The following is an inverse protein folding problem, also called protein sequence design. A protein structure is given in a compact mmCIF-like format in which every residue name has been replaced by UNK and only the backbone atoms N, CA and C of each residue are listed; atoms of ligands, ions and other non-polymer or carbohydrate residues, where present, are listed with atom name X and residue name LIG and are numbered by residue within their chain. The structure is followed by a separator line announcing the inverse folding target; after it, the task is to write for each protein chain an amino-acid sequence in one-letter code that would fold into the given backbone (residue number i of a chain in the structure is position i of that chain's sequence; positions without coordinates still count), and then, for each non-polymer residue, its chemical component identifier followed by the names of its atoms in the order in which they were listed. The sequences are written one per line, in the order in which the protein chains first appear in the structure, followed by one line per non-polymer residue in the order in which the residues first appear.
data_IF_812349922624
#
_entry.id   IF_812349922624
#
_cell.length_a   1.000
_cell.length_b   1.000
_cell.length_c   1.000
_cell.angle_alpha   90.00
_cell.angle_beta   90.00
_cell.angle_gamma   90.00
#
_symmetry.space_group_name_H-M   'P 1'
#
loop_
_entity.id
_entity.type
_entity.pdbx_description
1 polymer ?
#
# COMPACT_ATOMS: atom_id res chain seq x y z
N UNK A 1 2.27 -14.97 -32.17
CA UNK A 1 3.52 -15.22 -32.49
C UNK A 1 3.95 -13.83 -31.27
N UNK A 2 4.25 -13.48 -30.07
CA UNK A 2 4.73 -12.29 -29.26
C UNK A 2 6.03 -11.97 -30.06
N UNK A 3 5.11 -10.65 -30.38
CA UNK A 3 6.30 -9.54 -30.39
C UNK A 3 7.53 -9.79 -30.00
N UNK A 4 8.56 -9.58 -30.37
CA UNK A 4 9.85 -9.20 -29.83
C UNK A 4 9.96 -8.12 -28.70
N UNK A 5 10.27 -7.58 -28.04
CA UNK A 5 10.54 -5.88 -27.36
C UNK A 5 11.76 -5.71 -26.82
N UNK A 6 12.51 -4.92 -26.60
CA UNK A 6 13.47 -4.28 -26.69
C UNK A 6 13.76 -2.99 -25.66
N UNK A 7 14.39 -3.23 -24.32
CA UNK A 7 14.02 -2.93 -23.09
C UNK A 7 15.48 -1.96 -22.90
N UNK A 8 15.19 -0.56 -22.44
CA UNK A 8 16.28 0.49 -22.58
C UNK A 8 16.03 0.56 -20.79
N UNK A 9 17.59 0.27 -20.49
CA UNK A 9 17.86 0.76 -19.22
C UNK A 9 18.49 1.61 -19.06
N UNK A 10 18.14 3.28 -18.50
CA UNK A 10 19.50 4.55 -17.98
C UNK A 10 19.69 4.58 -16.72
N UNK A 11 19.04 3.94 -16.05
CA UNK A 11 19.18 4.07 -14.83
C UNK A 11 19.04 2.73 -13.66
N UNK A 12 20.28 2.19 -13.76
CA UNK A 12 20.38 0.27 -13.42
C UNK A 12 21.50 -0.04 -12.71
N UNK A 13 22.54 -1.07 -12.69
CA UNK A 13 23.14 -1.91 -12.36
C UNK A 13 24.34 -1.30 -13.22
N UNK A 14 23.65 -1.88 -14.37
CA UNK A 14 24.55 -1.27 -16.06
C UNK A 14 23.28 -0.79 -16.84
N UNK A 15 23.48 0.37 -17.14
CA UNK A 15 22.33 0.98 -17.95
C UNK A 15 23.34 0.17 -19.68
N UNK A 16 22.12 0.24 -20.79
CA UNK A 16 22.04 -0.29 -21.44
C UNK A 16 20.71 -0.84 -22.37
N UNK A 17 20.85 -1.65 -22.97
CA UNK A 17 19.86 -1.82 -24.39
C UNK A 17 19.41 -3.03 -24.17
N UNK A 18 18.51 -3.95 -23.93
CA UNK A 18 18.68 -5.40 -23.82
C UNK A 18 17.54 -5.90 -24.29
N UNK A 19 17.91 -7.54 -24.61
CA UNK A 19 16.97 -8.02 -25.96
C UNK A 19 15.81 -8.93 -25.06
N UNK A 20 16.22 -9.39 -23.47
CA UNK A 20 15.02 -9.92 -23.10
C UNK A 20 14.60 -8.71 -21.39
N UNK A 21 13.32 -9.21 -21.18
CA UNK A 21 12.90 -8.99 -19.84
C UNK A 21 13.43 -9.56 -19.21
N UNK A 22 14.23 -10.59 -18.92
CA UNK A 22 14.79 -11.29 -17.71
C UNK A 22 16.40 -10.45 -17.57
N UNK A 23 17.10 -10.17 -18.61
CA UNK A 23 18.46 -9.22 -18.47
C UNK A 23 17.93 -7.71 -17.84
N UNK A 24 17.20 -7.19 -18.81
CA UNK A 24 16.12 -5.77 -18.16
C UNK A 24 16.08 -5.55 -16.28
N UNK A 25 15.76 -7.23 -16.27
CA UNK A 25 15.44 -7.16 -14.57
C UNK A 25 16.07 -7.62 -13.51
N UNK A 26 17.39 -7.75 -13.95
CA UNK A 26 18.82 -8.12 -13.48
C UNK A 26 19.31 -6.54 -12.84
N UNK A 27 19.07 -5.79 -13.94
CA UNK A 27 19.14 -4.40 -13.92
C UNK A 27 19.30 -3.14 -13.04
N UNK A 28 17.80 -3.70 -13.08
CA UNK A 28 16.66 -2.42 -12.72
C UNK A 28 15.96 -3.57 -10.99
N UNK A 29 16.57 -4.65 -10.69
CA UNK A 29 15.82 -5.24 -9.71
C UNK A 29 16.17 -4.65 -8.55
N UNK A 30 16.15 -4.15 -7.28
CA UNK A 30 16.62 -3.96 -5.98
C UNK A 30 17.30 -2.46 -6.40
N UNK A 31 17.34 -1.95 -7.69
CA UNK A 31 17.97 -0.65 -7.71
C UNK A 31 17.58 0.42 -7.67
N UNK A 32 17.60 1.60 -6.78
CA UNK A 32 17.02 2.77 -6.31
C UNK A 32 17.33 3.75 -7.33
N UNK A 33 15.68 4.34 -7.64
CA UNK A 33 15.20 5.35 -8.92
C UNK A 33 15.59 4.57 -10.38
N UNK A 34 15.79 3.33 -10.65
CA UNK A 34 15.77 2.70 -11.47
C UNK A 34 15.23 3.04 -12.59
N UNK A 35 15.43 3.53 -14.17
CA UNK A 35 14.81 4.33 -14.91
C UNK A 35 14.83 2.86 -16.43
N UNK A 36 13.21 2.74 -16.77
CA UNK A 36 13.73 1.59 -17.81
C UNK A 36 12.60 2.04 -18.73
N UNK A 37 12.45 1.92 -20.25
CA UNK A 37 11.33 1.39 -20.84
C UNK A 37 11.55 0.41 -22.16
N UNK A 38 10.59 -0.40 -22.26
CA UNK A 38 10.35 -1.27 -23.50
C UNK A 38 9.99 -0.40 -24.78
N UNK A 39 10.16 -0.97 -25.75
CA UNK A 39 10.48 -0.48 -27.03
C UNK A 39 9.88 -1.42 -28.43
N UNK A 40 9.49 -1.42 -29.47
CA UNK A 40 9.04 -2.17 -30.30
C UNK A 40 9.97 -2.57 -31.16
N UNK A 41 10.88 -1.93 -31.65
CA UNK A 41 12.14 -2.21 -32.50
C UNK A 41 13.33 -1.49 -32.03
N UNK A 42 14.83 -2.29 -32.03
CA UNK A 42 16.15 -2.38 -31.46
C UNK A 42 16.44 -0.51 -32.40
N UNK A 43 16.06 -0.39 -32.68
CA UNK A 43 16.55 1.46 -33.24
C UNK A 43 15.81 2.25 -32.64
N UNK A 44 14.77 2.26 -32.82
CA UNK A 44 13.84 2.87 -31.14
C UNK A 44 15.26 3.01 -29.79
N UNK A 45 15.26 1.44 -29.81
CA UNK A 45 15.70 1.55 -27.97
C UNK A 45 16.84 2.04 -27.95
N UNK A 46 17.89 1.84 -28.95
CA UNK A 46 18.90 2.52 -29.18
C UNK A 46 19.15 4.12 -29.24
N UNK A 47 18.04 4.56 -29.64
CA UNK A 47 18.53 6.16 -30.28
C UNK A 47 17.38 6.66 -29.05
N UNK A 48 16.45 5.97 -28.13
CA UNK A 48 16.28 6.41 -26.90
C UNK A 48 17.19 5.87 -25.32
N UNK A 49 18.36 4.98 -26.13
CA UNK A 49 19.13 5.20 -25.15
C UNK A 49 20.42 6.46 -24.68
N UNK A 50 20.65 6.77 -26.33
CA UNK A 50 21.53 7.99 -26.89
C UNK A 50 20.72 8.88 -26.09
N UNK A 51 19.26 9.35 -26.24
CA UNK A 51 18.46 10.53 -26.20
C UNK A 51 18.75 10.70 -24.52
N UNK A 52 18.85 9.62 -23.86
CA UNK A 52 18.57 9.22 -22.32
C UNK A 52 17.16 9.59 -21.54
N UNK A 53 17.19 9.42 -19.96
CA UNK A 53 15.52 9.03 -20.05
C UNK A 53 15.11 10.42 -20.10
N UNK A 54 13.41 10.09 -20.46
CA UNK A 54 12.64 11.19 -20.58
C UNK A 54 12.40 12.23 -19.45
N UNK A 55 12.92 12.97 -20.09
CA UNK A 55 12.30 14.21 -19.14
C UNK A 55 11.08 14.52 -18.60
N UNK A 56 10.48 14.64 -17.52
CA UNK A 56 9.24 14.70 -17.19
C UNK A 56 9.03 16.43 -17.36
N UNK A 57 8.50 17.27 -17.70
CA UNK A 57 8.37 18.05 -18.02
C UNK A 57 8.29 19.05 -16.34
N UNK A 58 8.87 19.54 -16.10
CA UNK A 58 8.84 20.26 -14.58
C UNK A 58 7.58 21.00 -15.00
N UNK A 59 6.22 20.77 -13.79
CA UNK A 59 5.36 21.73 -13.19
C UNK A 59 6.19 22.98 -13.26
N UNK A 60 5.32 24.45 -13.97
CA UNK A 60 5.77 25.62 -13.27
C UNK A 60 5.83 25.76 -12.05
N UNK A 61 6.66 26.30 -11.04
CA UNK A 61 6.92 27.12 -9.82
C UNK A 61 5.89 28.61 -9.80
N UNK A 62 4.83 28.09 -9.11
CA UNK A 62 4.32 28.98 -8.71
C UNK A 62 4.58 30.05 -7.67
N UNK A 63 5.45 30.93 -8.28
CA UNK A 63 5.57 32.19 -7.04
C UNK A 63 4.64 32.72 -6.03
N UNK A 64 4.96 32.41 -4.57
CA UNK A 64 3.80 32.47 -3.57
C UNK A 64 4.54 34.12 -2.82
N UNK A 65 4.06 34.80 -2.50
CA UNK A 65 4.16 36.59 -1.73
C UNK A 65 4.26 36.07 -0.65
N UNK A 66 5.29 36.06 0.38
CA UNK A 66 5.67 35.99 1.79
C UNK A 66 4.75 36.80 2.57
N UNK A 67 3.97 36.62 3.52
CA UNK A 67 3.07 37.31 4.64
C UNK A 67 3.43 36.82 5.72
N UNK A 68 4.23 37.46 6.10
CA UNK A 68 4.42 37.62 8.20
C UNK A 68 3.36 37.70 8.92
N UNK A 69 3.04 36.41 9.83
CA UNK A 69 2.05 37.25 11.00
C UNK A 69 2.45 36.49 11.95
N UNK A 70 2.64 37.07 13.16
CA UNK A 70 2.86 37.36 14.40
C UNK A 70 2.47 36.09 15.43
N UNK A 71 2.95 35.46 16.22
CA UNK A 71 2.83 34.18 17.40
C UNK A 71 1.79 35.38 18.05
N UNK A 72 0.67 34.79 18.63
CA UNK A 72 0.00 34.82 19.95
C UNK A 72 -0.09 33.35 20.83
N UNK A 73 0.57 33.20 21.70
CA UNK A 73 0.57 31.82 22.79
C UNK A 73 -0.30 32.58 23.62
N UNK A 74 -1.20 31.44 23.61
CA UNK A 74 -2.02 31.31 24.81
C UNK A 74 -1.95 30.05 25.66
N UNK A 75 -1.35 29.97 27.05
CA UNK A 75 -1.72 28.74 27.90
C UNK A 75 -2.80 28.45 28.88
N UNK A 76 -3.00 27.37 29.83
CA UNK A 76 -4.52 26.45 29.41
C UNK A 76 -5.06 26.88 30.56
N UNK A 77 -6.19 26.06 30.85
CA UNK A 77 -7.06 26.04 32.08
C UNK A 77 -7.90 24.92 31.82
N UNK A 78 -7.67 23.69 32.15
CA UNK A 78 -8.65 23.47 33.42
C UNK A 78 -9.73 22.67 33.30
N UNK A 79 -10.15 21.14 33.59
CA UNK A 79 -11.38 20.50 34.21
C UNK A 79 -12.84 20.18 33.57
N UNK A 80 -12.84 18.87 33.56
CA UNK A 80 -14.10 18.30 33.16
C UNK A 80 -14.15 16.77 32.99
N UNK A 81 -14.06 16.09 34.02
CA UNK A 81 -14.12 15.14 33.89
C UNK A 81 -15.81 14.25 33.73
N UNK A 82 -15.43 12.95 32.10
CA UNK A 82 -16.73 12.19 32.19
C UNK A 82 -15.90 11.18 31.57
N UNK A 83 -16.07 10.00 32.68
CA UNK A 83 -16.01 8.60 32.50
C UNK A 83 -17.29 7.73 31.04
N UNK A 84 -16.73 7.15 30.19
CA UNK A 84 -17.62 6.37 29.92
C UNK A 84 -16.66 5.22 28.72
N UNK A 85 -16.76 4.05 29.09
CA UNK A 85 -16.66 2.76 28.46
C UNK A 85 -15.49 3.04 27.49
N UNK A 86 -14.06 2.93 27.30
CA UNK A 86 -13.60 2.52 26.73
C UNK A 86 -13.37 1.09 25.85
N UNK A 87 -13.81 1.20 24.91
CA UNK A 87 -13.26 0.05 23.92
C UNK A 87 -11.92 0.24 23.62
N UNK A 88 -11.37 -1.43 24.08
CA UNK A 88 -9.96 -1.10 23.48
C UNK A 88 -9.56 -0.56 22.00
N UNK A 89 -9.10 -0.12 21.45
CA UNK A 89 -7.89 0.43 20.19
C UNK A 89 -6.62 -0.84 20.36
N UNK A 90 -6.85 -1.62 19.68
CA UNK A 90 -6.27 -2.64 19.94
C UNK A 90 -4.95 -2.25 19.19
N UNK A 91 -4.68 -1.08 17.88
CA UNK A 91 -3.75 -0.71 17.47
C UNK A 91 -3.56 0.46 17.71
N UNK A 92 -4.39 1.75 18.48
CA UNK A 92 -4.09 3.16 18.45
C UNK A 92 -4.21 4.14 16.66
N UNK A 93 -4.91 3.23 16.18
CA UNK A 93 -5.09 3.58 14.96
C UNK A 93 -6.29 4.41 14.49
N UNK A 94 -6.70 5.14 15.81
CA UNK A 94 -7.67 6.78 15.93
C UNK A 94 -7.05 7.38 14.86
N UNK A 95 -7.09 7.06 13.66
CA UNK A 95 -6.84 8.45 12.60
C UNK A 95 -8.44 8.51 12.13
N UNK A 96 -8.78 9.92 12.44
CA UNK A 96 -9.97 10.76 12.19
C UNK A 96 -10.66 10.18 11.14
N UNK A 97 -11.71 9.09 11.47
CA UNK A 97 -13.07 9.48 10.64
C UNK A 97 -13.86 10.77 10.49
N UNK A 98 -13.15 11.41 9.75
CA UNK A 98 -13.60 12.84 9.09
C UNK A 98 -14.98 11.78 8.48
N UNK A 99 -16.24 12.33 9.38
CA UNK A 99 -17.63 11.78 8.63
C UNK A 99 -17.90 12.49 7.59
N UNK A 100 -17.93 11.34 5.98
CA UNK A 100 -18.68 10.91 4.98
C UNK A 100 -19.85 10.37 5.35
N UNK A 101 -20.61 11.02 4.90
CA UNK A 101 -22.11 10.99 4.74
C UNK A 101 -22.57 8.66 4.59
N UNK A 102 -23.29 8.64 5.24
CA UNK A 102 -23.88 7.49 5.11
C UNK A 102 -24.69 7.32 3.90
N UNK A 103 -24.25 7.60 2.60
CA UNK A 103 -25.37 7.33 1.40
C UNK A 103 -25.33 5.67 1.91
N UNK A 104 -26.82 5.08 2.01
CA UNK A 104 -26.88 3.71 1.88
C UNK A 104 -26.59 2.69 0.76
N UNK A 105 -25.15 2.45 -0.03
CA UNK A 105 -25.13 2.10 -1.12
C UNK A 105 -25.63 0.53 -0.72
N UNK A 106 -26.73 0.32 -1.06
CA UNK A 106 -27.47 -1.00 -1.49
C UNK A 106 -26.36 -2.03 -1.74
N UNK A 107 -25.94 -2.78 -0.95
CA UNK A 107 -24.76 -3.82 -1.22
C UNK A 107 -24.99 -4.59 -2.34
N UNK A 108 -24.02 -4.04 -3.61
CA UNK A 108 -24.12 -5.10 -4.74
C UNK A 108 -23.00 -6.07 -4.67
N UNK A 109 -23.80 -7.44 -4.66
CA UNK A 109 -23.07 -8.80 -4.28
C UNK A 109 -21.97 -8.23 -5.33
N UNK A 110 -20.40 -9.00 -4.83
CA UNK A 110 -19.66 -8.75 -5.69
C UNK A 110 -20.01 -10.11 -6.69
N UNK A 111 -19.72 -9.96 -7.61
CA UNK A 111 -19.58 -11.23 -8.97
C UNK A 111 -18.39 -11.83 -8.72
N UNK A 112 -18.12 -12.66 -7.62
CA UNK A 112 -17.17 -13.19 -7.90
C UNK A 112 -17.13 -15.00 -7.93
N UNK A 113 -15.68 -15.38 -8.29
CA UNK A 113 -15.77 -16.80 -8.60
C UNK A 113 -16.11 -18.03 -7.36
N UNK A 114 -16.90 -18.93 -8.01
CA UNK A 114 -17.24 -19.95 -7.01
C UNK A 114 -16.41 -20.11 -5.79
N UNK A 115 -15.45 -20.53 -6.51
CA UNK A 115 -13.88 -20.98 -5.15
C UNK A 115 -13.49 -19.38 -4.44
N UNK A 116 -14.05 -18.85 -4.60
CA UNK A 116 -13.61 -17.34 -3.39
C UNK A 116 -14.52 -17.98 -2.53
N UNK A 117 -13.46 -17.54 -1.16
CA UNK A 117 -14.20 -17.62 -0.18
C UNK A 117 -15.21 -16.24 0.54
N UNK A 118 -16.50 -16.42 0.73
CA UNK A 118 -17.04 -15.01 0.93
C UNK A 118 -17.46 -14.35 2.17
N UNK A 119 -17.12 -15.14 3.42
CA UNK A 119 -16.74 -15.45 4.48
C UNK A 119 -15.28 -14.89 4.75
N UNK A 120 -14.89 -13.72 4.39
CA UNK A 120 -13.88 -13.34 4.08
C UNK A 120 -13.56 -11.66 4.24
N UNK A 121 -12.20 -11.23 4.58
CA UNK A 121 -11.83 -10.20 4.19
C UNK A 121 -10.71 -10.05 3.35
N UNK A 122 -11.12 -8.92 1.90
CA UNK A 122 -9.96 -8.54 1.07
C UNK A 122 -9.00 -7.34 1.08
N UNK A 123 -7.81 -7.54 0.95
CA UNK A 123 -7.42 -6.04 1.89
C UNK A 123 -6.34 -5.66 0.72
N UNK A 124 -6.10 -4.31 0.37
CA UNK A 124 -5.04 -3.59 -0.49
C UNK A 124 -4.49 -2.82 -0.18
N UNK A 125 -3.44 -2.10 -0.78
CA UNK A 125 -2.90 -0.77 -0.58
C UNK A 125 -2.39 0.06 -2.00
N UNK A 126 -2.54 1.65 -2.06
CA UNK A 126 -2.20 2.04 -2.88
C UNK A 126 -0.92 2.77 -2.40
N UNK A 127 -0.24 3.09 -3.62
CA UNK A 127 0.84 4.59 -3.45
C UNK A 127 0.95 5.05 -4.43
N UNK A 128 0.58 6.41 -4.37
CA UNK A 128 1.14 7.66 -5.16
C UNK A 128 2.82 7.84 -5.45
N UNK A 129 3.06 6.82 -6.53
CA UNK A 129 4.80 7.02 -6.25
C UNK A 129 5.30 5.61 -5.22
N UNK A 130 7.02 5.55 -5.32
CA UNK A 130 7.40 4.19 -4.59
C UNK A 130 8.37 4.49 -4.00
N UNK A 131 8.96 5.09 -3.04
CA UNK A 131 8.25 5.69 -2.04
C UNK A 131 7.18 6.54 -2.50
N UNK A 132 5.94 7.05 -1.77
CA UNK A 132 5.02 8.26 -2.17
C UNK A 132 3.86 8.38 -0.92
N UNK A 133 2.70 9.32 -0.98
CA UNK A 133 1.17 8.73 -0.20
C UNK A 133 1.12 7.46 -0.59
N UNK A 134 0.73 6.67 0.55
CA UNK A 134 0.49 5.14 0.85
C UNK A 134 -0.73 5.13 1.82
N UNK A 135 -1.74 4.56 1.14
CA UNK A 135 -2.84 4.34 1.84
C UNK A 135 -3.13 2.65 1.72
N UNK A 136 -4.14 1.94 2.31
CA UNK A 136 -4.74 0.97 2.57
C UNK A 136 -5.85 0.64 2.84
N UNK A 137 -6.54 -0.64 2.85
CA UNK A 137 -8.16 -0.90 2.92
C UNK A 137 -8.55 -2.26 3.30
N UNK A 138 -9.56 -2.86 3.38
CA UNK A 138 -10.17 -3.85 4.23
C UNK A 138 -11.84 -3.99 3.08
N UNK A 139 -12.16 -4.52 2.36
CA UNK A 139 -13.24 -4.78 2.16
C UNK A 139 -13.56 -6.04 2.27
N UNK A 140 -15.14 -6.04 2.80
CA UNK A 140 -15.69 -7.46 3.27
C UNK A 140 -16.47 -8.18 2.17
N UNK A 141 -15.88 -9.23 1.72
CA UNK A 141 -16.13 -10.23 0.57
C UNK A 141 -17.83 -10.47 0.68
N UNK A 142 -18.64 -10.74 1.21
CA UNK A 142 -20.03 -11.36 1.77
C UNK A 142 -20.90 -10.01 1.23
N UNK A 143 -20.48 -8.44 1.75
CA UNK A 143 -21.20 -7.31 1.53
C UNK A 143 -20.69 -6.57 0.53
N UNK A 144 -19.77 -6.26 0.02
CA UNK A 144 -18.66 -5.54 -0.53
C UNK A 144 -18.51 -4.09 -0.13
N UNK A 145 -18.74 -3.93 1.60
CA UNK A 145 -18.45 -2.99 1.79
C UNK A 145 -16.96 -2.53 2.57
N UNK A 146 -16.53 -1.81 2.80
CA UNK A 146 -14.90 -0.96 3.41
C UNK A 146 -15.39 -1.59 4.97
N UNK A 147 -14.32 -2.08 5.29
CA UNK A 147 -14.46 -2.47 6.88
C UNK A 147 -13.63 -1.35 7.43
N UNK A 148 -12.22 -1.19 6.92
CA UNK A 148 -11.36 -0.15 7.13
C UNK A 148 -10.57 0.85 6.25
N UNK A 149 -9.98 1.49 6.60
CA UNK A 149 -9.82 2.44 5.65
C UNK A 149 -8.39 3.23 6.36
N UNK A 150 -7.23 3.29 6.27
CA UNK A 150 -6.13 3.99 6.45
C UNK A 150 -5.31 4.83 5.26
N UNK A 151 -4.16 5.80 6.00
CA UNK A 151 -4.02 6.62 5.08
C UNK A 151 -4.36 8.03 5.08
N UNK A 152 -3.41 9.15 4.18
CA UNK A 152 -2.30 8.35 3.64
C UNK A 152 -0.77 8.90 4.67
N UNK A 153 0.12 8.18 4.21
CA UNK A 153 1.80 7.82 4.91
C UNK A 153 2.37 8.30 4.01
N UNK A 154 3.76 8.94 4.11
CA UNK A 154 4.52 8.61 3.31
C UNK A 154 5.12 7.03 3.15
N UNK A 155 5.18 6.21 2.48
CA UNK A 155 5.59 4.82 2.55
C UNK A 155 5.16 4.14 0.94
N UNK A 156 6.10 2.93 1.05
CA UNK A 156 5.46 2.02 -0.25
C UNK A 156 4.70 1.05 -0.12
N UNK A 157 4.19 0.43 -1.16
CA UNK A 157 2.90 -0.32 -1.12
C UNK A 157 3.32 -1.48 -0.80
N UNK A 158 4.37 -2.09 -0.87
CA UNK A 158 4.37 -3.41 0.21
C UNK A 158 4.25 -3.02 1.56
N UNK A 159 4.64 -1.82 1.85
CA UNK A 159 4.47 -1.67 3.71
C UNK A 159 2.97 -1.90 4.09
N UNK A 160 2.00 -0.87 2.92
CA UNK A 160 0.98 -0.62 2.96
C UNK A 160 -0.16 -2.21 2.98
N UNK A 161 0.53 -2.93 1.90
CA UNK A 161 -0.26 -4.23 2.14
C UNK A 161 -0.01 -5.29 3.20
N UNK A 162 1.01 -4.91 3.95
CA UNK A 162 1.97 -5.51 5.23
C UNK A 162 0.78 -5.21 5.98
N UNK A 163 0.57 -3.72 6.11
CA UNK A 163 -0.06 -2.87 7.43
C UNK A 163 -1.63 -3.60 7.13
N UNK A 164 -2.32 -3.71 5.71
CA UNK A 164 -3.53 -3.87 5.63
C UNK A 164 -3.74 -5.50 5.83
N UNK A 165 -3.15 -6.15 5.77
CA UNK A 165 -3.21 -7.58 6.21
C UNK A 165 -3.04 -7.76 7.87
N UNK A 166 -1.97 -6.98 8.70
CA UNK A 166 -2.19 -7.06 9.94
C UNK A 166 -3.17 -6.05 10.51
N UNK A 167 -3.80 -5.18 10.02
CA UNK A 167 -4.72 -4.56 10.71
C UNK A 167 -6.23 -5.41 10.27
N UNK A 168 -6.71 -6.59 9.18
CA UNK A 168 -7.66 -7.54 9.19
C UNK A 168 -7.28 -8.44 10.07
N UNK A 169 -6.34 -8.73 10.50
CA UNK A 169 -6.00 -9.75 11.23
C UNK A 169 -6.34 -9.47 13.07
N UNK A 170 -5.67 -8.47 13.07
CA UNK A 170 -5.90 -7.65 14.21
C UNK A 170 -7.45 -7.15 14.81
N UNK A 171 -8.27 -6.98 13.69
CA UNK A 171 -9.80 -6.78 13.40
C UNK A 171 -10.43 -8.05 14.08
N UNK A 172 -10.28 -8.95 13.42
CA UNK A 172 -10.73 -10.27 13.26
C UNK A 172 -10.06 -11.26 14.38
N UNK A 173 -9.30 -10.78 14.71
CA UNK A 173 -8.98 -11.51 16.37
C UNK A 173 -9.58 -10.92 17.64
N UNK A 174 -9.99 -9.44 17.47
CA UNK A 174 -10.28 -8.82 18.74
C UNK A 174 -11.80 -8.99 18.39
N UNK A 175 -12.46 -9.42 17.17
CA UNK A 175 -13.97 -9.96 17.14
C UNK A 175 -14.35 -11.24 17.64
N UNK A 176 -12.99 -12.05 17.69
CA UNK A 176 -13.64 -13.62 17.71
C UNK A 176 -13.59 -14.63 16.47
N UNK A 177 -13.42 -13.80 15.87
CA UNK A 177 -14.06 -14.28 14.15
C UNK A 177 -12.73 -15.22 13.95
N UNK A 178 -13.06 -15.90 12.96
CA UNK A 178 -12.19 -17.06 11.69
C UNK A 178 -12.23 -16.99 10.38
N UNK A 179 -12.88 -15.33 10.08
CA UNK A 179 -12.80 -15.09 9.03
C UNK A 179 -11.78 -14.94 8.38
N UNK A 180 -11.39 -15.74 6.67
CA UNK A 180 -10.27 -15.16 5.77
C UNK A 180 -9.57 -14.12 5.92
N UNK A 181 -8.61 -14.09 5.57
CA UNK A 181 -8.10 -12.80 4.71
C UNK A 181 -7.42 -12.60 3.15
N UNK A 182 -7.80 -12.55 2.44
CA UNK A 182 -7.04 -12.16 1.23
C UNK A 182 -6.37 -11.23 0.79
N UNK A 183 -4.99 -11.51 0.56
CA UNK A 183 -4.14 -10.40 -0.13
C UNK A 183 -3.70 -10.81 -1.76
N UNK A 184 -3.36 -9.76 -2.56
CA UNK A 184 -2.60 -10.20 -3.84
C UNK A 184 -1.62 -10.00 -3.71
N UNK A 185 -0.84 -9.51 -2.63
CA UNK A 185 0.67 -9.38 -2.27
C UNK A 185 1.37 -10.48 -1.88
N UNK A 186 2.21 -11.60 -2.26
CA UNK A 186 3.01 -12.55 -2.23
C UNK A 186 3.81 -11.75 -1.26
N UNK A 187 4.30 -10.83 -1.06
CA UNK A 187 5.65 -10.14 -0.04
C UNK A 187 4.76 -10.28 0.93
N UNK A 188 3.70 -9.25 1.03
CA UNK A 188 3.55 -9.20 2.35
C UNK A 188 2.71 -10.32 2.97
N UNK A 189 2.06 -11.29 2.37
CA UNK A 189 1.86 -13.00 3.00
C UNK A 189 2.99 -13.57 3.37
N UNK A 190 3.87 -13.14 2.95
CA UNK A 190 5.25 -13.84 3.34
C UNK A 190 6.04 -12.75 4.77
N UNK A 191 5.94 -11.95 4.71
CA UNK A 191 6.07 -11.04 5.90
C UNK A 191 5.35 -10.96 7.10
N UNK A 192 4.08 -11.12 7.05
CA UNK A 192 3.32 -11.50 8.25
C UNK A 192 3.68 -12.57 8.28
N UNK A 193 3.92 -13.98 7.78
CA UNK A 193 4.41 -15.18 8.61
C UNK A 193 5.69 -15.31 8.74
N UNK A 194 6.22 -14.76 8.10
CA UNK A 194 7.80 -14.04 8.99
C UNK A 194 7.67 -13.18 10.22
N UNK A 195 6.44 -12.62 10.39
CA UNK A 195 6.19 -12.08 11.61
C UNK A 195 6.92 -10.20 11.17
N UNK A 196 7.55 -10.16 10.67
CA UNK A 196 8.20 -9.21 10.07
C UNK A 196 8.23 -8.52 8.73
N UNK A 197 8.30 -7.16 8.89
CA UNK A 197 8.33 -5.98 7.78
C UNK A 197 9.76 -6.21 6.87
N UNK A 198 10.18 -6.56 6.27
CA UNK A 198 11.74 -6.93 5.47
C UNK A 198 11.22 -5.89 4.43
N UNK A 199 11.02 -3.75 4.61
CA UNK A 199 11.39 -3.22 4.00
C UNK A 199 12.53 -2.50 3.72
N UNK A 200 13.53 -2.21 2.58
CA UNK A 200 14.01 -1.16 2.28
C UNK A 200 14.48 -0.06 2.53
N UNK A 201 13.00 0.44 2.68
CA UNK A 201 13.16 1.98 3.05
C UNK A 201 13.45 2.72 4.04
N UNK A 202 14.38 3.86 3.77
CA UNK A 202 14.86 4.32 5.26
C UNK A 202 14.45 5.05 6.24
N UNK A 203 14.83 5.00 7.70
CA UNK A 203 14.11 5.53 8.35
C UNK A 203 14.43 6.90 8.79
N UNK A 204 13.77 7.89 8.31
CA UNK A 204 14.26 9.31 8.50
C UNK A 204 12.80 10.14 9.02
N UNK A 205 13.13 11.06 9.59
CA UNK A 205 11.79 12.26 10.56
C UNK A 205 10.48 12.19 9.30
N UNK A 206 10.66 12.15 8.20
CA UNK A 206 9.34 11.71 7.38
C UNK A 206 8.88 10.58 7.44
N UNK A 207 9.16 9.63 7.67
CA UNK A 207 8.86 8.05 7.74
C UNK A 207 8.86 7.41 8.83
N UNK A 208 9.02 8.23 10.31
CA UNK A 208 9.38 7.61 11.72
C UNK A 208 7.56 7.26 12.14
N UNK A 209 6.69 7.97 11.52
CA UNK A 209 5.50 7.77 11.70
C UNK A 209 5.19 6.22 11.67
N UNK A 210 5.61 6.31 10.07
CA UNK A 210 5.18 4.82 9.53
C UNK A 210 5.77 3.40 10.32
N UNK A 211 7.19 3.95 10.69
CA UNK A 211 8.38 2.68 10.95
C UNK A 211 7.60 2.37 12.42
N UNK A 212 6.84 3.36 13.40
CA UNK A 212 6.29 2.91 14.70
C UNK A 212 4.88 2.23 14.10
N UNK A 213 4.29 2.21 13.47
CA UNK A 213 3.04 1.34 12.90
C UNK A 213 3.64 0.17 12.28
N UNK A 214 4.99 -0.33 11.76
CA UNK A 214 5.26 -1.52 11.76
C UNK A 214 5.95 -2.25 13.02
N UNK A 215 6.74 -1.75 13.61
CA UNK A 215 7.14 -2.00 15.31
C UNK A 215 5.69 -2.36 15.86
N UNK A 216 4.67 -1.43 15.37
CA UNK A 216 3.71 -2.30 16.33
C UNK A 216 2.86 -3.10 15.76
N UNK A 217 2.83 -3.39 14.65
CA UNK A 217 2.18 -4.40 13.76
C UNK A 217 3.18 -5.62 14.24
N UNK A 218 4.40 -5.59 13.92
CA UNK A 218 5.15 -6.55 14.63
C UNK A 218 5.28 -7.40 15.81
N UNK A 219 5.15 -6.27 16.85
CA UNK A 219 5.11 -6.20 18.53
C UNK A 219 3.60 -7.18 18.27
N UNK A 220 2.67 -6.39 17.76
CA UNK A 220 1.04 -7.38 17.46
C UNK A 220 1.54 -8.93 16.83
N UNK A 221 2.01 -8.92 15.93
CA UNK A 221 2.32 -10.34 14.91
C UNK A 221 3.13 -11.09 16.42
N UNK A 222 3.67 -10.73 16.93
CA UNK A 222 4.67 -11.53 17.88
C UNK A 222 3.82 -11.78 19.24
N UNK A 223 2.56 -11.45 19.44
CA UNK A 223 2.51 -11.57 21.06
C UNK A 223 0.79 -12.05 20.79
N UNK A 224 0.62 -12.47 19.39
CA UNK A 224 -0.73 -12.97 19.13
C UNK A 224 -1.23 -13.91 18.66
N UNK A 225 -1.97 -14.94 18.88
CA UNK A 225 -1.82 -16.09 17.50
C UNK A 225 -3.35 -15.72 17.16
N UNK A 226 -3.14 -15.96 15.83
CA UNK A 226 -4.06 -15.79 14.62
C UNK A 226 -3.68 -16.85 13.65
N UNK A 227 -3.54 -18.18 14.00
CA UNK A 227 -3.25 -19.06 13.35
C UNK A 227 -4.66 -19.86 12.90
N UNK A 228 -6.13 -19.24 13.61
CA UNK A 228 -7.39 -19.73 13.55
C UNK A 228 -8.16 -18.89 12.33
N UNK A 229 -7.18 -17.91 11.83
CA UNK A 229 -7.20 -16.71 10.06
C UNK A 229 -6.72 -17.34 9.55
N UNK A 230 -7.11 -18.25 7.87
CA UNK A 230 -6.80 -18.44 7.05
C UNK A 230 -6.03 -17.14 6.38
N UNK A 231 -4.99 -17.09 6.21
CA UNK A 231 -4.41 -16.29 4.92
C UNK A 231 -4.11 -16.80 3.36
N UNK A 232 -4.76 -16.38 2.90
CA UNK A 232 -5.04 -16.63 1.47
C UNK A 232 -4.52 -16.01 0.63
N UNK A 233 -4.03 -15.88 -0.57
CA UNK A 233 -3.63 -15.11 -1.51
C UNK A 233 -4.73 -15.07 -2.48
N UNK A 234 -4.68 -13.91 -3.16
CA UNK A 234 -5.79 -13.34 -3.87
C UNK A 234 -4.85 -13.99 -5.44
N UNK A 235 -5.94 -14.38 -6.43
CA UNK A 235 -5.15 -15.16 -8.04
C UNK A 235 -5.74 -14.29 -9.17
N UNK A 236 -5.60 -12.79 -8.65
CA UNK A 236 -5.61 -11.99 -10.00
C UNK A 236 -5.81 -12.27 -11.22
N UNK A 237 -4.87 -13.14 -11.69
CA UNK A 237 -4.55 -14.02 -13.58
C UNK A 237 -5.98 -14.16 -13.71
N UNK A 238 -6.88 -15.16 -12.13
CA UNK A 238 -7.87 -16.21 -12.46
C UNK A 238 -9.44 -15.56 -12.27
N UNK A 239 -8.86 -13.94 -10.94
CA UNK A 239 -10.23 -14.07 -10.53
C UNK A 239 -10.19 -12.14 -10.55
N UNK A 240 -9.30 -11.45 -11.63
CA UNK A 240 -9.31 -9.96 -11.65
C UNK A 240 -8.95 -9.66 -10.28
N UNK A 241 -8.84 -7.85 -10.71
CA UNK A 241 -8.55 -7.47 -9.46
C UNK A 241 -9.15 -8.14 -8.42
N UNK A 242 -8.37 -7.49 -7.10
CA UNK A 242 -8.83 -7.60 -5.93
C UNK A 242 -9.62 -6.49 -5.30
N UNK A 243 -11.07 -6.87 -4.86
CA UNK A 243 -12.05 -6.10 -4.57
C UNK A 243 -11.77 -4.88 -3.80
N UNK A 244 -10.65 -5.09 -2.89
CA UNK A 244 -10.16 -3.78 -2.04
C UNK A 244 -9.14 -2.70 -3.08
N UNK A 245 -9.13 -3.35 -4.55
CA UNK A 245 -8.65 -2.49 -5.21
C UNK A 245 -8.47 -1.11 -5.33
N UNK A 246 -7.73 0.20 -5.68
CA UNK A 246 -8.11 1.44 -5.60
C UNK A 246 -8.55 1.63 -7.07
N UNK A 247 -8.58 1.22 -7.75
CA UNK A 247 -8.76 1.62 -9.15
C UNK A 247 -7.51 2.45 -9.99
N UNK A 248 -6.73 2.85 -9.57
CA UNK A 248 -5.60 3.58 -9.48
C UNK A 248 -4.43 3.36 -10.69
N UNK A 249 -5.27 2.66 -11.69
CA UNK A 249 -4.04 2.53 -12.90
C UNK A 249 -3.06 4.19 -13.38
#
# INVERSE_FOLDING_TARGET
MSKQKYYVVWRGRIPGVYLTWEECEEQVKQFPSSAYKAFATEAEARQAFEAGPPQHPAKPASTSPSASMTVTVATPSDAGQNLQAASPSLLGLDGNASGGHAGESSGLLLDLPPEVRLDALAVDAACSGNPGPMEYRGVCLATGRVVFHYGPLYGTNNIGEFLAIVHALALLTAQGSRMAVYSDSRNALLWVRARRCRTTLQRTERTEPLFRLIERAERWLNTHDFSAIPLLKWETSRWGEVPADFGRK
#
